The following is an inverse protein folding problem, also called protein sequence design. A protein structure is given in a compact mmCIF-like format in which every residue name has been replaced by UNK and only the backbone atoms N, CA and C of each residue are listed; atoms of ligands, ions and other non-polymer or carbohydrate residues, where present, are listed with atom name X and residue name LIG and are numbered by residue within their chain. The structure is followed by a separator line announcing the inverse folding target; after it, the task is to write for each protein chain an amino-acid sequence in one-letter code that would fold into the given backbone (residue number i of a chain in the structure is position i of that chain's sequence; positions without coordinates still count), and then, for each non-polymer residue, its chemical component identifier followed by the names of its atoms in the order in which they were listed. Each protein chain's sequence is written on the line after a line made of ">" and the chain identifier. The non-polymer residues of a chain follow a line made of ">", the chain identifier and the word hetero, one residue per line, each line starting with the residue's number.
data_IF_717117263705
#
_entry.id   IF_717117263705
#
_cell.length_a   1.000
_cell.length_b   1.000
_cell.length_c   1.000
_cell.angle_alpha   90.00
_cell.angle_beta   90.00
_cell.angle_gamma   90.00
#
_symmetry.space_group_name_H-M   'P 1'
#
loop_
_entity.id
_entity.type
_entity.pdbx_description
1 polymer ?
#
# COMPACT_ATOMS: atom_id res chain seq x y z
N UNK A 1 10.92 -19.99 18.67
CA UNK A 1 11.63 -18.92 18.41
C UNK A 1 10.90 -17.48 19.70
N UNK A 2 11.84 -16.99 20.17
CA UNK A 2 11.15 -16.03 21.19
C UNK A 2 11.91 -14.74 20.39
N UNK A 3 10.60 -13.94 19.58
CA UNK A 3 11.13 -12.48 18.97
C UNK A 3 11.14 -11.97 20.13
N UNK A 4 12.29 -11.18 20.34
CA UNK A 4 12.41 -10.17 21.09
C UNK A 4 11.99 -8.85 20.53
N UNK A 5 10.70 -8.10 20.34
CA UNK A 5 10.83 -6.89 19.88
C UNK A 5 11.35 -5.76 20.66
N UNK A 6 12.56 -5.30 19.81
CA UNK A 6 13.21 -4.63 20.06
C UNK A 6 12.69 -3.46 19.11
N UNK A 7 12.73 -2.22 19.48
CA UNK A 7 12.57 -0.86 19.02
C UNK A 7 13.36 -0.74 17.70
N UNK A 8 12.84 -0.18 16.53
CA UNK A 8 13.78 -0.38 15.17
C UNK A 8 14.88 0.57 15.68
N UNK A 9 16.01 0.54 14.90
CA UNK A 9 16.98 1.95 14.99
C UNK A 9 16.39 2.89 14.24
N UNK A 10 17.33 4.24 14.37
CA UNK A 10 16.79 5.01 13.78
C UNK A 10 16.67 5.27 12.31
N UNK A 11 17.95 4.79 11.72
CA UNK A 11 18.29 4.23 10.23
C UNK A 11 17.29 3.30 9.60
N UNK A 12 16.71 2.34 10.60
CA UNK A 12 15.83 1.49 10.26
C UNK A 12 13.92 2.08 10.31
N UNK A 13 14.02 3.46 11.18
CA UNK A 13 13.08 4.67 11.03
C UNK A 13 13.06 5.32 9.37
N UNK A 14 14.68 5.65 9.67
CA UNK A 14 14.92 6.68 7.60
C UNK A 14 14.15 5.83 6.88
N UNK A 15 14.97 4.65 6.72
CA UNK A 15 14.38 3.80 5.63
C UNK A 15 13.20 3.59 5.41
N UNK A 16 12.32 3.30 6.72
CA UNK A 16 10.69 3.07 6.31
C UNK A 16 10.19 4.51 5.48
N UNK A 17 10.28 5.54 6.33
CA UNK A 17 10.10 6.29 6.08
C UNK A 17 10.07 7.04 4.41
N UNK A 18 12.07 6.68 4.15
CA UNK A 18 11.55 6.73 2.86
C UNK A 18 11.45 5.83 1.97
N UNK A 19 10.54 4.67 2.44
CA UNK A 19 9.93 3.53 1.43
C UNK A 19 8.25 4.06 1.28
N UNK A 20 7.88 4.63 2.58
CA UNK A 20 6.44 5.12 3.12
C UNK A 20 5.84 6.65 1.70
N UNK A 21 7.10 7.45 1.86
CA UNK A 21 7.37 8.40 0.86
C UNK A 21 7.39 8.02 -0.69
N UNK A 22 8.07 7.19 -1.02
CA UNK A 22 8.54 6.95 -2.48
C UNK A 22 7.37 5.83 -3.01
N UNK A 23 6.18 5.09 -1.86
CA UNK A 23 5.25 4.50 -2.40
C UNK A 23 4.13 5.60 -2.06
N UNK A 24 3.86 6.57 -1.40
CA UNK A 24 2.93 7.17 -1.71
C UNK A 24 2.99 8.02 -2.62
N UNK A 25 4.27 8.65 -3.17
CA UNK A 25 4.47 9.51 -4.44
C UNK A 25 3.65 8.33 -5.75
N UNK A 26 4.52 7.31 -5.53
CA UNK A 26 4.21 6.84 -6.98
C UNK A 26 2.13 5.97 -7.05
N UNK A 27 1.30 6.04 -5.98
CA UNK A 27 0.31 5.84 -6.16
C UNK A 27 -0.56 7.40 -6.06
N UNK A 28 0.11 8.23 -6.14
CA UNK A 28 -0.54 9.57 -5.77
C UNK A 28 -0.32 10.00 -7.49
N UNK A 29 0.77 9.16 -8.14
CA UNK A 29 0.85 9.67 -9.89
C UNK A 29 0.28 8.57 -10.63
N UNK A 30 -0.42 7.69 -9.82
CA UNK A 30 -1.22 6.88 -10.70
C UNK A 30 -2.70 6.85 -10.62
N UNK A 31 -3.08 7.81 -9.23
CA UNK A 31 -4.26 8.31 -9.27
C UNK A 31 -4.59 9.50 -10.29
N UNK A 32 -3.23 10.68 -10.18
CA UNK A 32 -3.27 11.81 -11.66
C UNK A 32 -3.75 11.23 -12.76
N UNK A 33 -2.84 9.74 -13.06
CA UNK A 33 -2.90 9.49 -14.22
C UNK A 33 -4.31 9.06 -14.51
N UNK A 34 -5.56 8.85 -14.03
CA UNK A 34 -6.24 7.92 -13.76
C UNK A 34 -6.04 6.55 -13.77
N UNK A 35 -5.84 6.23 -13.07
CA UNK A 35 -5.16 4.62 -12.99
C UNK A 35 -5.75 4.55 -11.43
N UNK A 36 -6.04 3.02 -11.18
CA UNK A 36 -6.13 2.36 -10.25
C UNK A 36 -4.86 1.80 -9.59
N UNK A 37 -4.65 1.17 -8.11
CA UNK A 37 -3.92 0.39 -8.04
C UNK A 37 -4.45 -0.85 -6.89
N UNK A 38 -4.19 -1.71 -6.74
CA UNK A 38 -4.50 -2.79 -5.97
C UNK A 38 -3.20 -2.94 -4.56
N UNK A 39 -4.18 -2.73 -3.46
CA UNK A 39 -3.10 -3.10 -2.15
C UNK A 39 -3.21 -4.10 -1.14
N UNK A 40 -2.62 -4.22 -1.03
CA UNK A 40 -3.37 -5.72 0.76
C UNK A 40 -3.51 -4.55 1.58
N UNK A 41 -4.66 -5.08 2.34
CA UNK A 41 -5.04 -4.62 3.17
C UNK A 41 -6.17 -5.45 4.36
N UNK A 42 -6.07 -5.25 5.48
CA UNK A 42 -7.20 -6.58 5.95
C UNK A 42 -7.03 -7.35 5.90
N UNK A 43 -5.90 -7.93 5.82
CA UNK A 43 -5.49 -9.77 5.23
C UNK A 43 -6.34 -9.71 3.53
N UNK A 44 -6.48 -8.58 2.52
CA UNK A 44 -7.33 -9.06 1.46
C UNK A 44 -6.56 -7.98 0.20
N UNK A 45 -6.44 -8.30 -0.96
CA UNK A 45 -7.03 -7.61 -2.00
C UNK A 45 -7.64 -6.79 -1.96
N UNK A 46 -7.22 -5.09 -1.93
CA UNK A 46 -8.28 -3.97 -2.32
C UNK A 46 -7.94 -2.52 -3.20
N UNK A 47 -8.98 -3.14 -4.07
CA UNK A 47 -8.63 -1.93 -5.18
C UNK A 47 -8.71 -0.66 -4.81
N UNK A 48 -8.10 0.19 -5.05
CA UNK A 48 -7.58 1.75 -4.68
C UNK A 48 -7.75 2.61 -6.27
N UNK A 49 -8.08 4.08 -6.04
CA UNK A 49 -8.04 4.40 -7.27
C UNK A 49 -9.74 5.35 -7.41
N UNK A 50 -9.65 6.20 -8.49
CA UNK A 50 -11.07 6.85 -9.05
C UNK A 50 -11.35 6.03 -9.95
N UNK A 51 -10.20 5.90 -10.88
CA UNK A 51 -10.64 4.55 -12.19
C UNK A 51 -10.54 2.98 -11.53
N UNK A 52 -11.56 2.77 -10.86
CA UNK A 52 -11.18 1.30 -10.28
C UNK A 52 -12.29 0.79 -11.28
N UNK A 53 -12.27 -0.46 -11.87
CA UNK A 53 -13.45 -0.99 -12.41
C UNK A 53 -14.20 -1.17 -11.31
N UNK A 54 -15.72 -0.86 -11.88
CA UNK A 54 -16.86 -1.67 -11.61
C UNK A 54 -17.06 -2.65 -11.18
N UNK A 55 -16.29 -4.05 -10.53
CA UNK A 55 -16.55 -5.24 -10.25
C UNK A 55 -17.83 -5.60 -9.91
N UNK A 56 -19.06 -5.59 -10.61
CA UNK A 56 -20.02 -6.76 -10.57
C UNK A 56 -19.29 -7.97 -10.47
N UNK A 57 -18.49 -8.44 -8.96
CA UNK A 57 -18.31 -9.26 -8.29
C UNK A 57 -19.62 -9.90 -7.57
N UNK A 58 -20.38 -10.04 -8.54
CA UNK A 58 -21.38 -11.14 -7.92
C UNK A 58 -21.12 -12.56 -8.05
N UNK A 59 -21.02 -13.05 -6.80
CA UNK A 59 -20.85 -14.66 -6.48
C UNK A 59 -20.39 -15.79 -7.58
N UNK A 60 -19.30 -16.27 -7.51
CA UNK A 60 -19.94 -17.83 -7.09
C UNK A 60 -18.14 -18.38 -6.30
#
# INVERSE_FOLDING_TARGET
>A
MKVTQEAPSKESMIVLESLRKAVAQALDRKKRLGQYAVVWQDGQPTIIGDDKPETSRQKD
#
